data_IF_818541561302
#
_entry.id   IF_818541561302
#
_cell.length_a   1.000
_cell.length_b   1.000
_cell.length_c   1.000
_cell.angle_alpha   90.00
_cell.angle_beta   90.00
_cell.angle_gamma   90.00
#
_symmetry.space_group_name_H-M   'P 1'
#
loop_
_entity.id
_entity.type
_entity.pdbx_description
1 polymer ?
#
# COMPACT_ATOMS: atom_id res chain seq x y z
N UNK A 1 20.93 11.49 -0.96
CA UNK A 1 19.40 10.52 -0.07
C UNK A 1 19.58 9.37 -0.73
N UNK A 2 18.57 8.48 0.17
CA UNK A 2 18.84 7.24 -0.70
C UNK A 2 18.10 6.63 -1.51
N UNK A 3 17.84 5.93 -2.38
CA UNK A 3 16.63 5.32 -2.95
C UNK A 3 15.28 5.02 -2.31
N UNK A 4 15.57 4.48 -0.78
CA UNK A 4 14.61 4.21 0.09
C UNK A 4 14.14 5.11 0.44
N UNK A 5 14.82 6.28 1.26
CA UNK A 5 13.96 7.80 1.61
C UNK A 5 13.32 8.57 0.17
N UNK A 6 14.06 8.32 -1.13
CA UNK A 6 13.24 9.05 -1.88
C UNK A 6 11.79 8.34 -2.42
N UNK A 7 12.10 7.37 -2.25
CA UNK A 7 10.85 6.33 -3.16
C UNK A 7 9.28 6.55 -1.58
N UNK A 8 9.91 6.85 -0.41
CA UNK A 8 9.37 6.65 0.95
C UNK A 8 8.89 8.24 0.53
N UNK A 9 9.11 9.47 0.38
CA UNK A 9 8.73 10.98 -0.02
C UNK A 9 7.95 10.95 -1.35
N UNK A 10 8.29 9.99 -1.91
CA UNK A 10 7.61 10.01 -3.37
C UNK A 10 6.05 9.20 -2.94
N UNK A 11 6.08 8.20 -2.09
CA UNK A 11 4.64 7.77 -1.98
C UNK A 11 3.99 8.56 -1.60
N UNK A 12 4.56 8.90 0.20
CA UNK A 12 3.64 10.43 0.73
C UNK A 12 3.38 11.40 0.17
N UNK A 13 3.87 11.97 -1.31
CA UNK A 13 3.98 13.63 -1.66
C UNK A 13 2.64 12.59 -2.77
N UNK A 14 2.31 11.43 -3.36
CA UNK A 14 1.31 10.88 -4.28
C UNK A 14 0.12 10.93 -3.24
N UNK A 15 0.28 10.35 -1.95
CA UNK A 15 -1.12 10.11 -1.46
C UNK A 15 -1.55 11.50 -0.96
N UNK A 16 -0.71 12.74 -0.63
CA UNK A 16 -1.18 13.63 -0.67
C UNK A 16 -2.00 14.42 -1.78
N UNK A 17 -1.40 14.13 -2.79
CA UNK A 17 -2.03 14.35 -4.33
C UNK A 17 -3.44 14.06 -4.23
N UNK A 18 -3.58 12.82 -3.99
CA UNK A 18 -4.74 12.42 -3.69
C UNK A 18 -5.99 12.90 -2.43
N UNK A 19 -5.26 14.23 -1.60
CA UNK A 19 -6.31 14.10 -0.53
C UNK A 19 -5.95 13.90 0.92
N UNK A 20 -5.06 12.59 0.71
CA UNK A 20 -4.92 11.84 1.47
C UNK A 20 -4.06 11.76 2.51
N UNK A 21 -4.21 11.51 4.15
CA UNK A 21 -2.79 11.24 4.76
C UNK A 21 -2.58 10.33 5.59
N UNK A 22 -1.87 9.33 6.21
CA UNK A 22 -1.92 8.12 7.04
C UNK A 22 -0.60 8.61 8.32
N UNK A 23 -1.44 8.32 9.54
CA UNK A 23 -0.42 7.90 10.85
C UNK A 23 0.15 6.99 10.99
N UNK A 24 0.17 6.09 9.82
CA UNK A 24 1.14 4.79 10.18
C UNK A 24 2.20 5.20 9.69
N UNK A 25 3.03 4.59 10.48
CA UNK A 25 4.63 4.44 9.56
C UNK A 25 4.70 3.61 8.61
N UNK A 26 5.70 4.85 7.79
CA UNK A 26 5.55 3.80 6.37
C UNK A 26 7.40 3.12 6.50
N UNK A 27 7.29 2.19 6.57
CA UNK A 27 9.09 1.31 6.16
C UNK A 27 8.88 0.75 4.82
N UNK A 28 9.62 0.85 4.50
CA UNK A 28 10.32 0.57 3.41
C UNK A 28 11.68 -0.66 3.74
N UNK A 29 11.36 -2.07 3.00
CA UNK A 29 12.53 -3.11 3.82
C UNK A 29 12.85 -3.27 1.88
N UNK A 30 13.96 -3.81 2.00
CA UNK A 30 14.39 -4.60 1.02
C UNK A 30 13.60 -5.86 0.04
N UNK A 31 13.38 -7.05 0.75
CA UNK A 31 12.79 -8.02 -0.24
C UNK A 31 12.23 -9.01 1.10
N UNK A 32 10.91 -9.52 0.83
CA UNK A 32 10.07 -10.93 1.11
C UNK A 32 10.22 -11.47 0.13
N UNK A 33 10.75 -13.34 0.25
CA UNK A 33 10.07 -14.30 -0.25
C UNK A 33 8.56 -14.58 -0.46
N UNK A 34 7.56 -14.03 0.56
CA UNK A 34 6.29 -14.41 0.42
C UNK A 34 5.44 -13.29 0.29
N UNK A 35 5.38 -12.50 0.33
CA UNK A 35 4.83 -11.10 0.24
C UNK A 35 5.36 -9.82 -0.49
N UNK A 36 4.69 -8.84 -0.62
CA UNK A 36 4.90 -7.46 -1.57
C UNK A 36 4.59 -6.24 -0.51
N UNK A 37 4.20 -6.74 0.60
CA UNK A 37 4.06 -5.52 1.92
C UNK A 37 3.03 -6.35 2.88
N UNK A 38 2.71 -5.64 4.09
CA UNK A 38 1.29 -5.68 4.68
C UNK A 38 1.50 -4.38 5.75
N UNK A 39 0.30 -4.54 6.28
CA UNK A 39 0.17 -3.95 7.70
C UNK A 39 0.00 -4.51 8.71
N UNK A 40 0.76 -4.03 9.97
CA UNK A 40 1.30 -4.07 11.00
C UNK A 40 0.87 -3.63 12.17
N UNK A 41 -0.72 -4.13 12.58
CA UNK A 41 -2.15 -3.59 13.75
C UNK A 41 -1.06 -3.45 14.89
N UNK A 42 -0.33 -4.22 15.44
CA UNK A 42 0.49 -3.90 16.66
C UNK A 42 1.59 -2.76 16.97
N UNK A 43 1.67 -2.68 15.63
CA UNK A 43 3.29 -1.37 16.17
C UNK A 43 2.24 0.07 15.00
N UNK A 44 1.67 -0.04 14.21
CA UNK A 44 1.04 0.69 12.78
C UNK A 44 1.37 1.22 12.15
N UNK A 45 2.31 0.34 11.25
CA UNK A 45 3.23 0.09 10.44
C UNK A 45 2.57 -0.53 9.30
N UNK A 46 2.87 0.37 7.83
CA UNK A 46 2.76 -0.10 6.35
C UNK A 46 4.03 -0.81 6.38
N UNK A 47 4.26 -1.84 6.13
CA UNK A 47 5.66 -2.16 5.34
C UNK A 47 5.18 -2.52 3.86
N UNK A 48 6.25 -1.93 3.20
CA UNK A 48 6.76 -2.32 1.61
C UNK A 48 7.73 -3.03 1.70
N UNK A 49 7.64 -4.05 0.61
CA UNK A 49 9.44 -4.50 0.17
C UNK A 49 9.69 -3.32 -1.47
N UNK A 50 10.71 -3.32 -1.50
CA UNK A 50 11.08 -2.84 -2.66
C UNK A 50 11.72 -3.15 -3.73
N UNK A 51 12.06 -4.43 -3.41
CA UNK A 51 13.01 -5.55 -4.75
C UNK A 51 11.96 -6.76 -4.82
N UNK A 52 11.90 -7.35 -6.03
CA UNK A 52 11.64 -8.07 -6.41
C UNK A 52 12.27 -9.62 -6.03
N UNK A 53 13.90 -9.23 -6.62
CA UNK A 53 14.60 -10.51 -6.05
C UNK A 53 15.26 -10.40 -4.93
N UNK A 54 15.95 -11.56 -4.07
CA UNK A 54 16.74 -11.35 -3.08
C UNK A 54 17.97 -10.85 -2.80
N UNK A 55 18.60 -10.47 -4.36
CA UNK A 55 19.83 -10.03 -4.49
C UNK A 55 19.66 -8.05 -4.63
N UNK A 56 18.49 -8.02 -4.65
CA UNK A 56 18.31 -6.42 -4.50
C UNK A 56 18.46 -5.78 -5.57
N UNK A 57 18.79 -6.44 -7.14
CA UNK A 57 18.81 -5.87 -7.98
C UNK A 57 17.52 -5.42 -9.34
N UNK A 58 16.25 -6.15 -9.08
CA UNK A 58 15.20 -5.71 -9.62
C UNK A 58 13.98 -4.78 -8.49
N UNK A 59 14.05 -3.21 -8.46
CA UNK A 59 13.45 -2.55 -7.99
C UNK A 59 11.88 -2.59 -8.88
N UNK A 60 10.74 -3.22 -7.77
CA UNK A 60 9.61 -3.27 -8.05
C UNK A 60 9.23 -1.60 -8.70
N UNK A 61 8.23 -1.72 -9.86
CA UNK A 61 7.98 -0.48 -10.50
C UNK A 61 7.16 0.46 -9.68
N UNK A 62 7.53 1.26 -9.42
CA UNK A 62 7.05 2.81 -8.69
C UNK A 62 5.01 2.03 -8.76
N UNK A 63 4.79 2.14 -9.93
CA UNK A 63 3.50 1.86 -10.02
C UNK A 63 2.44 1.15 -9.04
N UNK A 64 3.50 -0.52 -9.15
CA UNK A 64 2.95 -1.37 -8.38
C UNK A 64 3.28 -1.37 -6.62
N UNK A 65 4.49 -0.76 -6.53
CA UNK A 65 4.81 -0.21 -5.22
C UNK A 65 3.31 0.56 -4.61
N UNK A 66 3.37 1.99 -5.16
CA UNK A 66 2.03 2.44 -4.98
C UNK A 66 0.40 2.07 -4.37
N UNK A 67 0.10 0.78 -5.81
CA UNK A 67 -1.10 0.35 -5.24
C UNK A 67 -0.68 -1.22 -4.31
N UNK A 68 0.38 -1.64 -4.07
CA UNK A 68 0.70 -2.02 -2.76
C UNK A 68 0.40 -0.98 -1.24
N UNK A 69 1.20 0.28 -1.44
CA UNK A 69 0.46 1.06 -0.53
C UNK A 69 -0.54 1.33 -0.70
N UNK A 70 -1.60 1.42 -0.95
CA UNK A 70 -3.27 1.55 -1.41
C UNK A 70 -3.58 0.25 -0.58
N UNK A 71 -3.15 -0.99 -0.94
CA UNK A 71 -3.52 -1.80 -0.52
C UNK A 71 -3.62 -2.26 1.22
N UNK A 72 -2.05 -1.90 1.41
CA UNK A 72 -1.86 -1.80 2.85
C UNK A 72 -2.86 -0.96 3.94
N UNK A 73 -2.69 0.23 2.74
CA UNK A 73 -3.57 1.78 3.33
C UNK A 73 -5.36 1.07 4.11
N UNK A 74 -5.83 0.59 2.81
CA UNK A 74 -7.46 -0.23 3.21
C UNK A 74 -6.83 -1.09 4.67
N UNK A 75 -6.21 -1.84 4.12
CA UNK A 75 -6.42 -2.81 6.13
C UNK A 75 -5.86 -1.96 7.03
N UNK A 76 -5.25 -0.22 7.15
CA UNK A 76 -4.93 0.47 8.13
C UNK A 76 -6.49 0.85 8.43
N UNK A 77 -7.12 1.31 7.73
CA UNK A 77 -8.26 2.34 7.75
C UNK A 77 -9.54 1.63 7.98
N UNK A 78 -9.55 -0.25 7.79
CA UNK A 78 -10.37 -0.95 8.27
C UNK A 78 -9.84 -1.07 10.03
N UNK A 79 -8.82 -1.49 10.17
CA UNK A 79 -8.36 -2.08 11.43
C UNK A 79 -8.80 -0.83 12.22
N UNK A 80 -9.06 0.20 12.41
CA UNK A 80 -8.80 1.26 12.76
C UNK A 80 -10.09 1.95 12.82
N UNK A 81 -11.36 1.43 12.02
CA UNK A 81 -12.86 1.68 11.91
C UNK A 81 -13.55 1.05 13.22
N UNK A 82 -14.73 2.26 13.50
CA UNK A 82 -15.11 1.38 14.99
C UNK A 82 -16.76 1.03 13.82
N UNK A 83 -16.84 1.14 13.05
CA UNK A 83 -17.22 0.32 12.36
C UNK A 83 -17.55 -0.52 11.71
N UNK A 84 -16.49 -1.13 11.65
CA UNK A 84 -15.63 -2.27 10.98
C UNK A 84 -15.84 -3.89 11.66
N UNK A 85 -16.62 -4.49 11.06
CA UNK A 85 -16.40 -5.85 11.95
C UNK A 85 -15.62 -7.15 11.28
N UNK A 86 -14.36 -7.49 11.89
CA UNK A 86 -14.06 -8.82 11.19
C UNK A 86 -14.45 -10.32 11.23
N UNK A 87 -14.72 -10.53 9.86
CA UNK A 87 -14.65 -11.89 9.82
C UNK A 87 -13.64 -12.74 9.79
N UNK A 88 -13.60 -14.24 11.09
CA UNK A 88 -12.96 -14.79 10.72
C UNK A 88 -12.39 -15.46 9.74
N UNK A 89 -11.29 -15.47 9.32
CA UNK A 89 -11.13 -16.08 7.63
C UNK A 89 -10.50 -15.09 6.73
N UNK A 90 -11.44 -14.44 6.58
CA UNK A 90 -11.92 -12.92 5.82
C UNK A 90 -11.07 -11.90 5.64
N UNK A 91 -9.28 -11.44 5.15
CA UNK A 91 -8.96 -10.67 4.55
C UNK A 91 -9.21 -9.29 4.26
N UNK A 92 -9.83 -9.81 3.02
CA UNK A 92 -10.18 -8.77 1.85
C UNK A 92 -11.91 -9.14 1.81
N UNK A 93 -12.32 -8.69 2.37
CA UNK A 93 -14.03 -8.32 2.55
C UNK A 93 -15.04 -7.06 1.07
N UNK A 94 -15.93 -7.45 0.89
CA UNK A 94 -16.73 -6.47 -0.01
C UNK A 94 -16.22 -4.38 0.29
N UNK A 95 -16.48 -4.51 1.31
CA UNK A 95 -16.11 -3.04 1.72
C UNK A 95 -14.50 -2.88 1.44
N UNK A 96 -13.36 -3.45 2.17
CA UNK A 96 -11.64 -3.73 1.64
C UNK A 96 -11.76 -3.53 -0.28
N UNK A 97 -12.58 -3.95 -0.91
CA UNK A 97 -12.46 -3.49 -2.06
C UNK A 97 -13.24 -2.61 -2.64
N UNK A 98 -14.15 -2.07 -1.92
CA UNK A 98 -14.77 -1.10 -2.45
C UNK A 98 -14.41 0.35 -1.99
N UNK A 99 -13.18 0.24 -1.23
CA UNK A 99 -12.69 1.36 -0.63
C UNK A 99 -11.20 1.24 -1.40
N UNK A 100 -10.51 0.17 -1.86
CA UNK A 100 -9.49 -0.22 -2.68
C UNK A 100 -9.77 0.52 -4.07
N UNK A 101 -11.10 0.14 -4.78
CA UNK A 101 -11.40 0.33 -6.11
C UNK A 101 -11.06 2.20 -6.12
N UNK A 102 -12.20 2.62 -5.07
CA UNK A 102 -12.01 4.48 -5.16
C UNK A 102 -10.72 4.50 -4.85
N UNK A 103 -9.86 4.38 -3.91
CA UNK A 103 -8.47 4.91 -4.04
C UNK A 103 -7.74 4.77 -5.26
N UNK A 104 -7.72 3.21 -6.11
CA UNK A 104 -7.04 3.14 -7.26
C UNK A 104 -7.93 4.11 -8.42
N UNK A 105 -8.85 4.31 -8.90
CA UNK A 105 -9.90 5.47 -9.29
C UNK A 105 -9.11 6.62 -9.52
N UNK A 106 -9.15 7.42 -7.82
CA UNK A 106 -8.33 8.52 -7.51
C UNK A 106 -7.39 9.01 -7.89
N UNK A 107 -6.21 7.38 -7.90
CA UNK A 107 -4.71 7.70 -8.50
C UNK A 107 -4.94 7.87 -9.64
N UNK A 108 -5.42 7.14 -10.29
CA UNK A 108 -5.76 6.90 -12.07
C UNK A 108 -6.31 8.80 -12.33
N UNK A 109 -7.00 8.91 -12.12
CA UNK A 109 -7.74 10.55 -12.19
C UNK A 109 -6.70 11.44 -12.18
N UNK A 110 -5.73 11.22 -10.99
CA UNK A 110 -4.64 12.04 -10.76
C UNK A 110 -3.18 12.04 -11.66
N UNK A 111 -3.19 10.76 -12.21
CA UNK A 111 -2.26 10.43 -13.33
C UNK A 111 -0.94 9.95 -12.45
N UNK A 112 -1.21 9.06 -11.07
CA UNK A 112 -0.02 8.27 -10.50
C UNK A 112 0.29 7.31 -10.75
N UNK A 113 -0.96 6.49 -11.27
CA UNK A 113 -1.01 5.60 -12.24
C UNK A 113 -2.12 4.90 -12.96
N UNK A 114 -1.22 4.45 -14.23
CA UNK A 114 -1.77 4.47 -15.52
C UNK A 114 -3.49 3.45 -15.72
N UNK A 115 -3.34 2.38 -14.61
CA UNK A 115 -4.59 2.00 -14.66
C UNK A 115 -4.92 1.33 -13.41
N UNK A 116 -6.57 1.55 -13.01
CA UNK A 116 -6.78 1.15 -11.58
C UNK A 116 -7.21 -0.29 -10.99
N UNK A 117 -6.66 -1.12 -12.00
CA UNK A 117 -6.56 -2.75 -11.58
C UNK A 117 -5.85 -3.50 -10.60
N UNK A 118 -5.90 -3.69 -9.87
CA UNK A 118 -5.25 -4.60 -8.71
C UNK A 118 -4.24 -5.32 -9.25
N UNK A 119 -2.79 -5.29 -8.69
CA UNK A 119 -2.17 -6.07 -9.18
C UNK A 119 -1.57 -7.24 -7.92
N UNK A 120 -2.17 -6.67 -7.04
CA UNK A 120 -1.40 -7.39 -5.40
C UNK A 120 -2.45 -7.94 -4.94
N UNK A 121 -2.79 -9.08 -4.40
CA UNK A 121 -3.40 -9.59 -3.84
C UNK A 121 -2.62 -10.60 -2.41
N UNK A 122 -2.91 -9.96 -1.01
CA UNK A 122 -2.34 -10.25 0.17
C UNK A 122 -2.93 -10.63 1.04
#
# INVERSE_FOLDING_TARGET
>A
MSERMNLRRRLIADLRAMGLSTDCELVLRPYSKTMWGYYDPNTDRLIIYMYSDRKCKSLIQYETLFKVFLHELVHSLQWKSSKWKRIAGVMHDAEFYAILDKLLETAKEKGIVENDRQEYVA
#
